data_IF_363303215577
#
_entry.id   IF_363303215577
#
_cell.length_a   1.000
_cell.length_b   1.000
_cell.length_c   1.000
_cell.angle_alpha   90.00
_cell.angle_beta   90.00
_cell.angle_gamma   90.00
#
_symmetry.space_group_name_H-M   'P 1'
#
loop_
_entity.id
_entity.type
_entity.pdbx_description
1 polymer ?
#
# COMPACT_ATOMS: atom_id res chain seq x y z
N UNK A 1 -14.68 0.18 6.03
CA UNK A 1 -14.41 -0.34 6.00
C UNK A 1 -15.01 -0.88 4.65
N UNK A 2 -14.37 -1.22 3.94
CA UNK A 2 -14.44 -0.71 2.47
C UNK A 2 -15.12 -2.31 1.43
N UNK A 3 -16.59 -2.28 1.73
CA UNK A 3 -17.34 -3.61 1.23
C UNK A 3 -17.06 -3.66 -0.17
N UNK A 4 -16.70 -4.93 -0.74
CA UNK A 4 -16.48 -5.18 -1.82
C UNK A 4 -17.35 -6.61 -2.94
N UNK A 5 -17.83 -6.63 -3.61
CA UNK A 5 -18.64 -7.85 -4.12
C UNK A 5 -17.63 -8.50 -4.98
N UNK A 6 -16.93 -9.18 -5.54
CA UNK A 6 -16.35 -10.03 -6.55
C UNK A 6 -16.90 -10.15 -7.97
N UNK A 7 -16.33 -9.16 -8.96
CA UNK A 7 -17.34 -9.76 -9.97
C UNK A 7 -17.12 -11.47 -10.65
N UNK A 8 -16.33 -12.23 -10.34
CA UNK A 8 -16.05 -13.25 -10.80
C UNK A 8 -16.71 -14.63 -9.92
N UNK A 9 -17.12 -14.71 -8.72
CA UNK A 9 -17.18 -15.58 -7.92
C UNK A 9 -18.55 -15.03 -7.07
N UNK A 10 -18.83 -13.71 -6.72
CA UNK A 10 -20.01 -12.72 -6.55
C UNK A 10 -19.51 -12.71 -4.78
N UNK A 11 -18.45 -13.60 -4.60
CA UNK A 11 -18.83 -13.49 -2.65
C UNK A 11 -18.50 -12.16 -2.19
N UNK A 12 -18.76 -11.39 -1.12
CA UNK A 12 -18.55 -10.03 -0.49
C UNK A 12 -17.16 -10.44 0.08
N UNK A 13 -16.45 -9.27 0.48
CA UNK A 13 -15.32 -9.14 1.08
C UNK A 13 -14.98 -7.92 1.21
N UNK A 14 -14.23 -7.94 2.24
CA UNK A 14 -13.74 -6.39 2.75
C UNK A 14 -11.97 -6.24 2.76
N UNK A 15 -12.19 -4.18 2.23
CA UNK A 15 -10.70 -3.96 2.34
C UNK A 15 -11.03 -2.75 2.99
N UNK A 16 -9.49 -2.76 3.81
CA UNK A 16 -8.82 -1.80 4.98
C UNK A 16 -8.60 -0.79 4.50
N UNK A 17 -9.27 0.38 4.37
CA UNK A 17 -9.48 1.76 3.94
C UNK A 17 -7.76 2.23 4.33
N UNK A 18 -7.58 1.65 5.37
CA UNK A 18 -6.07 2.36 5.78
C UNK A 18 -4.91 1.58 4.94
N UNK A 19 -4.78 0.42 4.41
CA UNK A 19 -4.17 -0.19 3.78
C UNK A 19 -4.32 -0.23 2.36
N UNK A 20 -5.81 -0.17 1.77
CA UNK A 20 -5.93 0.43 0.75
C UNK A 20 -5.19 2.02 -0.09
N UNK A 21 -5.71 2.88 1.14
CA UNK A 21 -5.14 4.31 0.82
C UNK A 21 -3.32 4.55 1.21
N UNK A 22 -3.04 3.59 2.20
CA UNK A 22 -0.97 3.18 2.26
C UNK A 22 -0.65 2.87 0.42
N UNK A 23 -0.98 1.55 -0.15
CA UNK A 23 -1.05 1.26 -1.20
C UNK A 23 -1.12 2.31 -2.56
N UNK A 24 -2.58 2.83 -2.69
CA UNK A 24 -2.38 4.01 -3.13
C UNK A 24 -1.80 4.89 -3.34
N UNK A 25 -0.84 5.54 -2.13
CA UNK A 25 0.05 6.56 -1.69
C UNK A 25 1.45 5.83 -2.58
N UNK A 26 1.92 4.29 -2.35
CA UNK A 26 3.11 4.38 -3.50
C UNK A 26 2.92 4.22 -4.30
N UNK A 27 1.90 4.05 -5.24
CA UNK A 27 1.88 4.03 -6.92
C UNK A 27 2.46 5.42 -6.95
N UNK A 28 3.51 5.12 -8.18
CA UNK A 28 4.25 6.22 -8.80
C UNK A 28 3.34 6.87 -9.80
N UNK A 29 1.96 6.83 -9.65
CA UNK A 29 1.17 7.56 -10.49
C UNK A 29 0.37 8.82 -9.31
N UNK A 30 0.19 9.89 -10.02
CA UNK A 30 0.07 11.07 -9.39
C UNK A 30 -1.40 10.92 -8.86
N UNK A 31 -2.65 10.41 -9.64
CA UNK A 31 -3.76 10.83 -9.47
C UNK A 31 -4.48 9.09 -9.68
N UNK A 32 -4.24 7.73 -8.99
CA UNK A 32 -4.69 6.51 -9.45
C UNK A 32 -6.09 6.77 -9.15
N UNK A 33 -7.14 6.10 -10.27
CA UNK A 33 -8.25 6.15 -10.39
C UNK A 33 -8.71 4.67 -9.89
N UNK A 34 -8.27 4.01 -9.68
CA UNK A 34 -8.32 2.43 -9.22
C UNK A 34 -7.56 1.84 -9.17
N UNK A 35 -8.21 1.02 -7.65
CA UNK A 35 -7.10 0.03 -6.62
C UNK A 35 -7.72 -1.49 -7.11
N UNK A 36 -6.39 -2.27 -7.56
CA UNK A 36 -6.71 -3.46 -7.70
C UNK A 36 -6.85 -4.76 -6.52
N UNK A 37 -8.10 -4.78 -6.14
CA UNK A 37 -8.40 -5.97 -4.84
C UNK A 37 -8.43 -7.18 -5.31
N UNK A 38 -7.38 -8.09 -4.79
CA UNK A 38 -7.05 -9.78 -4.78
C UNK A 38 -8.42 -10.25 -4.05
N UNK A 39 -9.22 -10.97 -4.44
CA UNK A 39 -10.70 -11.65 -3.99
C UNK A 39 -9.69 -12.79 -3.22
N UNK A 40 -9.91 -12.56 -1.96
CA UNK A 40 -9.50 -14.17 -1.07
C UNK A 40 -9.93 -15.42 -1.57
N UNK A 41 -11.33 -15.25 -2.29
CA UNK A 41 -11.58 -16.24 -2.61
C UNK A 41 -11.78 -17.49 -3.67
N UNK A 42 -11.47 -16.44 -4.86
CA UNK A 42 -11.13 -16.71 -5.75
C UNK A 42 -10.10 -16.06 -6.93
N UNK A 43 -9.15 -15.27 -5.94
CA UNK A 43 -7.68 -14.61 -6.59
C UNK A 43 -8.00 -14.18 -7.67
N UNK A 44 -9.41 -13.44 -8.17
CA UNK A 44 -9.08 -13.22 -9.37
C UNK A 44 -9.29 -11.19 -8.81
N UNK A 45 -8.80 -10.38 -9.90
CA UNK A 45 -8.33 -9.23 -9.41
C UNK A 45 -9.79 -7.84 -9.87
N UNK A 46 -10.27 -7.20 -9.01
CA UNK A 46 -11.14 -6.39 -8.79
C UNK A 46 -10.59 -5.32 -9.44
N UNK A 47 -11.11 -4.53 -10.15
CA UNK A 47 -10.68 -3.13 -10.02
C UNK A 47 -12.03 -2.08 -9.45
N UNK A 48 -11.63 -1.58 -8.31
CA UNK A 48 -11.87 -1.05 -7.48
C UNK A 48 -12.02 0.17 -8.08
N UNK A 49 -13.01 1.07 -8.03
CA UNK A 49 -12.74 2.93 -8.21
C UNK A 49 -12.40 3.58 -6.91
N UNK A 50 -11.35 4.38 -6.91
CA UNK A 50 -10.86 5.16 -6.11
C UNK A 50 -12.12 6.23 -5.77
N UNK A 51 -12.58 6.86 -6.55
CA UNK A 51 -14.17 7.53 -6.14
C UNK A 51 -15.18 7.05 -5.45
N UNK A 52 -15.60 6.02 -5.38
CA UNK A 52 -16.34 5.39 -4.87
C UNK A 52 -16.28 4.48 -3.49
N UNK A 53 -14.74 4.63 -3.20
CA UNK A 53 -14.30 4.44 -1.84
C UNK A 53 -13.50 6.10 -0.71
N UNK A 54 -13.84 7.03 -1.63
CA UNK A 54 -12.93 7.90 -1.59
C UNK A 54 -13.57 8.85 -0.42
N UNK A 55 -14.98 8.71 0.18
CA UNK A 55 -15.29 9.30 1.66
C UNK A 55 -14.70 7.99 2.62
N UNK A 56 -14.32 6.83 2.32
CA UNK A 56 -14.30 6.33 3.32
C UNK A 56 -12.42 6.25 3.70
N UNK A 57 -11.75 6.64 2.60
CA UNK A 57 -10.20 7.01 2.57
C UNK A 57 -10.37 8.44 3.02
N UNK A 58 -10.96 9.12 2.63
CA UNK A 58 -10.89 10.91 3.66
C UNK A 58 -11.10 10.28 4.84
N UNK A 59 -11.63 9.88 5.54
CA UNK A 59 -12.45 10.09 7.07
C UNK A 59 -10.78 9.28 7.39
N UNK A 60 -9.83 7.92 7.28
CA UNK A 60 -9.09 7.54 7.45
C UNK A 60 -7.59 8.46 7.50
N UNK A 61 -7.74 9.39 6.28
CA UNK A 61 -6.28 10.35 5.64
C UNK A 61 -5.28 10.64 6.45
N UNK A 62 -5.47 10.90 8.07
CA UNK A 62 -4.50 10.79 8.83
C UNK A 62 -3.94 9.66 9.63
N UNK A 63 -4.32 8.67 9.36
CA UNK A 63 -3.74 6.88 9.91
C UNK A 63 -3.38 6.62 8.45
N UNK A 64 -3.67 6.79 7.37
CA UNK A 64 -2.87 6.98 6.47
C UNK A 64 -1.41 7.15 6.28
N UNK A 65 -1.37 8.87 6.52
CA UNK A 65 -0.44 9.46 6.54
C UNK A 65 0.81 9.21 7.64
N UNK A 66 0.21 8.84 8.66
CA UNK A 66 0.75 8.35 9.51
C UNK A 66 1.87 6.61 9.51
N UNK A 67 1.11 5.84 8.76
CA UNK A 67 1.46 4.54 7.90
C UNK A 67 2.24 4.77 6.97
N UNK A 68 2.61 5.99 5.94
CA UNK A 68 3.48 6.41 5.04
C UNK A 68 4.35 6.89 5.20
N UNK A 69 4.43 7.89 6.72
CA UNK A 69 5.72 8.52 6.90
C UNK A 69 6.20 7.38 7.92
N UNK A 70 6.01 6.65 8.40
CA UNK A 70 6.63 5.91 9.19
C UNK A 70 7.53 4.54 8.36
N UNK A 71 6.33 4.18 7.24
CA UNK A 71 7.17 3.45 6.19
C UNK A 71 8.35 4.01 5.40
N UNK A 72 8.73 5.04 5.40
CA UNK A 72 9.92 5.97 4.29
C UNK A 72 10.86 6.17 5.71
N UNK A 73 10.48 6.15 6.74
CA UNK A 73 11.68 6.58 7.81
C UNK A 73 12.19 5.41 7.90
N UNK A 74 11.43 4.14 8.20
CA UNK A 74 12.09 2.64 7.93
C UNK A 74 13.15 2.35 7.07
N UNK A 75 12.50 2.72 5.67
CA UNK A 75 13.22 2.70 4.37
C UNK A 75 14.63 3.05 4.35
N UNK A 76 14.14 4.31 4.92
CA UNK A 76 15.49 5.42 5.04
C UNK A 76 16.42 4.81 5.95
N UNK A 77 15.81 4.29 7.20
CA UNK A 77 17.20 3.96 7.58
C UNK A 77 17.77 2.56 7.69
N UNK A 78 16.74 1.87 6.92
CA UNK A 78 17.37 0.63 6.21
C UNK A 78 18.24 0.78 5.02
N UNK A 79 18.18 2.02 4.28
CA UNK A 79 18.71 2.25 3.36
C UNK A 79 20.06 2.47 3.68
N UNK A 80 20.29 3.55 5.26
CA UNK A 80 21.58 3.90 5.91
C UNK A 80 22.42 2.58 6.43
N UNK A 81 21.41 1.82 7.13
CA UNK A 81 22.23 0.52 7.34
C UNK A 81 22.71 -0.02 6.17
N UNK A 82 22.54 -0.25 5.34
CA UNK A 82 22.57 -1.74 3.84
C UNK A 82 24.55 -0.47 3.49
N UNK A 83 24.28 0.91 3.62
CA UNK A 83 25.13 1.23 3.01
C UNK A 83 26.86 1.42 3.82
N UNK A 84 26.19 1.62 5.00
CA UNK A 84 26.96 1.16 6.25
C UNK A 84 27.76 0.06 6.41
N UNK A 85 27.11 -1.28 5.96
CA UNK A 85 27.31 -2.66 5.88
C UNK A 85 28.27 -2.92 4.74
N UNK A 86 28.17 -1.82 3.48
CA UNK A 86 29.17 -2.51 2.61
C UNK A 86 30.15 -1.33 2.45
N UNK A 87 29.94 -0.45 3.16
CA UNK A 87 31.86 0.58 3.36
C UNK A 87 32.58 -0.72 4.04
N UNK A 88 31.61 -0.53 5.45
CA UNK A 88 32.63 -1.75 6.40
C UNK A 88 33.16 -3.00 5.67
N UNK A 89 32.21 -3.43 4.73
CA UNK A 89 32.66 -4.53 3.90
C UNK A 89 33.74 -4.49 2.93
N UNK A 90 33.89 -3.23 2.46
CA UNK A 90 34.91 -2.96 1.25
C UNK A 90 35.86 -2.43 1.94
N UNK A 91 36.41 -2.16 3.44
CA UNK A 91 37.27 -1.93 4.42
C UNK A 91 37.43 -2.67 4.74
N UNK A 92 37.61 -3.95 4.60
CA UNK A 92 37.94 -5.22 5.03
C UNK A 92 38.75 -6.06 3.89
N UNK A 93 39.03 -6.06 2.73
CA UNK A 93 39.80 -6.47 1.68
C UNK A 93 41.21 -5.73 1.42
N UNK A 94 41.83 -5.73 2.75
CA UNK A 94 43.29 -4.90 2.05
C UNK A 94 44.19 -6.37 2.70
#
# INVERSE_FOLDING_TARGET
MLNQTCFKCKRRFDLDPIFVGFELHKLKKKNPTHYQAICPACRAINKVSVKEMQAELDSVTGEIQKMVEEYEEEKAKAKAEKRAKVDAKAGKAD
#
